data_IF_764292662301
#
_entry.id   IF_764292662301
#
_cell.length_a   1.000
_cell.length_b   1.000
_cell.length_c   1.000
_cell.angle_alpha   90.00
_cell.angle_beta   90.00
_cell.angle_gamma   90.00
#
_symmetry.space_group_name_H-M   'P 1'
#
loop_
_entity.id
_entity.type
_entity.pdbx_description
1 polymer ?
#
# COMPACT_ATOMS: atom_id res chain seq x y z
N UNK A 1 -1.17 -27.58 -30.87
CA UNK A 1 -0.77 -26.74 -29.77
C UNK A 1 -1.66 -26.37 -28.28
N UNK A 2 -2.31 -27.48 -27.56
CA UNK A 2 -2.91 -27.71 -26.60
C UNK A 2 -2.96 -26.48 -25.29
N UNK A 3 -3.21 -25.01 -25.91
CA UNK A 3 -3.03 -24.10 -24.83
C UNK A 3 -3.77 -24.60 -22.98
N UNK A 4 -3.18 -24.36 -22.32
CA UNK A 4 -4.19 -24.73 -21.06
C UNK A 4 -4.92 -23.81 -20.73
N UNK A 5 -5.92 -23.56 -19.57
CA UNK A 5 -7.04 -23.09 -19.66
C UNK A 5 -5.97 -21.82 -18.51
N UNK A 6 -6.79 -20.48 -18.60
CA UNK A 6 -6.65 -19.96 -17.18
C UNK A 6 -6.28 -20.40 -15.93
N UNK A 7 -7.05 -21.14 -15.50
CA UNK A 7 -7.32 -21.77 -14.02
C UNK A 7 -6.06 -22.71 -14.21
N UNK A 8 -5.78 -23.48 -15.15
CA UNK A 8 -4.53 -24.40 -15.19
C UNK A 8 -3.54 -23.96 -15.01
N UNK A 9 -3.53 -22.80 -15.36
CA UNK A 9 -2.23 -21.46 -15.39
C UNK A 9 -1.80 -21.11 -14.44
N UNK A 10 -3.06 -21.01 -13.50
CA UNK A 10 -3.34 -19.92 -12.09
C UNK A 10 -2.44 -21.20 -11.38
N UNK A 11 -3.01 -22.53 -11.64
CA UNK A 11 -2.99 -23.51 -10.57
C UNK A 11 -0.87 -24.16 -10.86
N UNK A 12 -0.30 -23.77 -12.06
CA UNK A 12 1.06 -24.28 -12.39
C UNK A 12 1.90 -23.07 -11.97
N UNK A 13 1.45 -21.39 -11.43
CA UNK A 13 1.69 -20.79 -11.46
C UNK A 13 2.00 -20.74 -9.83
N UNK A 14 0.69 -21.06 -9.52
CA UNK A 14 0.70 -21.17 -7.76
C UNK A 14 1.76 -22.48 -7.20
N UNK A 15 1.44 -23.20 -8.00
CA UNK A 15 2.13 -24.92 -7.71
C UNK A 15 3.57 -24.49 -7.95
N UNK A 16 4.47 -23.94 -8.57
CA UNK A 16 5.97 -23.39 -8.43
C UNK A 16 6.40 -22.25 -8.04
N UNK A 17 5.83 -21.09 -7.76
CA UNK A 17 5.82 -19.87 -6.91
C UNK A 17 5.73 -20.30 -5.87
N UNK A 18 4.42 -20.82 -5.13
CA UNK A 18 3.90 -20.70 -3.78
C UNK A 18 3.11 -19.74 -3.80
N UNK A 19 2.93 -18.68 -4.44
CA UNK A 19 1.92 -17.05 -4.46
C UNK A 19 0.58 -18.04 -4.89
N UNK A 20 0.13 -17.73 -2.88
CA UNK A 20 -1.45 -18.26 -4.18
C UNK A 20 -2.30 -16.84 -3.70
N UNK A 21 -3.35 -16.75 -4.51
CA UNK A 21 -4.27 -16.19 -4.58
C UNK A 21 -5.55 -16.00 -3.14
N UNK A 22 -5.63 -14.66 -2.40
CA UNK A 22 -6.83 -15.32 -1.54
C UNK A 22 -7.52 -14.42 -1.90
N UNK A 23 -8.88 -15.31 -1.65
CA UNK A 23 -10.39 -14.63 -2.06
C UNK A 23 -10.65 -14.15 -0.93
N UNK A 24 -11.74 -12.94 -0.93
CA UNK A 24 -12.22 -11.97 0.71
C UNK A 24 -13.80 -12.04 0.20
N UNK A 25 -14.68 -12.56 0.57
CA UNK A 25 -16.17 -12.21 0.14
C UNK A 25 -15.93 -10.30 0.41
N UNK A 26 -16.85 -9.37 -0.15
CA UNK A 26 -16.95 -8.02 0.03
C UNK A 26 -18.70 -7.54 -0.36
N UNK A 27 -18.96 -6.37 -0.05
CA UNK A 27 -20.16 -5.96 0.18
C UNK A 27 -20.34 -5.61 -1.52
N UNK A 28 -21.60 -5.78 -2.22
CA UNK A 28 -21.56 -5.59 -3.38
C UNK A 28 -21.58 -4.38 -3.62
N UNK A 29 -22.45 -3.62 -2.84
CA UNK A 29 -21.88 -1.42 -2.82
C UNK A 29 -20.31 -1.36 -2.57
N UNK A 30 -19.60 -1.85 -2.53
CA UNK A 30 -18.42 -1.87 -1.82
C UNK A 30 -17.88 -1.10 -0.83
N UNK A 31 -18.64 -1.63 0.32
CA UNK A 31 -19.19 -0.59 1.74
C UNK A 31 -17.91 -1.05 2.02
N UNK A 32 -17.37 -2.74 2.50
CA UNK A 32 -16.75 -3.43 3.43
C UNK A 32 -16.40 -4.64 2.96
N UNK A 33 -15.16 -4.75 3.00
CA UNK A 33 -14.97 -6.27 2.69
C UNK A 33 -15.27 -6.91 4.09
N UNK A 34 -16.01 -8.19 3.96
CA UNK A 34 -16.31 -9.01 5.15
C UNK A 34 -15.05 -9.96 5.70
N UNK A 35 -13.64 -9.03 6.19
CA UNK A 35 -12.76 -9.35 6.86
C UNK A 35 -12.71 -8.84 7.94
N UNK A 36 -11.69 -9.13 9.08
CA UNK A 36 -11.61 -8.85 10.64
C UNK A 36 -12.39 -8.54 11.35
N UNK A 37 -13.12 -6.84 11.75
CA UNK A 37 -14.15 -7.15 12.90
C UNK A 37 -15.44 -7.50 12.15
N UNK A 38 -15.51 -7.18 10.31
CA UNK A 38 -16.77 -7.84 9.84
C UNK A 38 -16.96 -8.76 9.45
N UNK A 39 -15.91 -9.70 9.55
CA UNK A 39 -15.88 -11.71 8.96
C UNK A 39 -17.27 -12.55 9.46
N UNK A 40 -17.95 -12.41 10.66
CA UNK A 40 -18.58 -12.89 11.37
C UNK A 40 -20.31 -12.27 11.14
N UNK A 41 -20.04 -10.92 9.85
CA UNK A 41 -21.58 -10.53 9.68
C UNK A 41 -22.03 -11.13 8.46
N UNK A 42 -23.43 -11.06 8.42
CA UNK A 42 -24.20 -11.65 7.59
C UNK A 42 -25.20 -10.54 6.36
N UNK A 43 -24.97 -9.41 6.99
CA UNK A 43 -25.25 -7.81 6.58
C UNK A 43 -24.63 -6.98 6.34
N UNK A 44 -23.89 -6.10 5.52
CA UNK A 44 -23.40 -4.88 5.29
C UNK A 44 -24.04 -3.61 6.57
N UNK A 45 -22.81 -3.48 7.19
CA UNK A 45 -22.88 -2.45 8.38
C UNK A 45 -23.56 -1.10 7.70
N UNK A 46 -22.79 -1.08 6.45
CA UNK A 46 -23.31 0.37 6.19
C UNK A 46 -24.24 0.96 5.04
N UNK A 47 -24.58 -0.22 4.11
CA UNK A 47 -26.11 -0.41 3.05
C UNK A 47 -26.96 -1.43 3.79
N UNK A 48 -26.89 -2.47 4.86
CA UNK A 48 -27.87 -3.72 4.48
C UNK A 48 -27.62 -4.28 3.81
N UNK A 49 -27.44 -4.08 2.57
CA UNK A 49 -27.23 -5.52 1.65
C UNK A 49 -26.79 -6.96 2.07
N UNK A 50 -27.22 -8.07 1.54
CA UNK A 50 -26.89 -9.36 2.46
C UNK A 50 -25.55 -9.94 1.87
N UNK A 51 -24.97 -10.20 2.82
CA UNK A 51 -23.57 -10.75 2.24
C UNK A 51 -22.99 -11.92 1.44
N UNK A 52 -24.32 -12.61 1.53
CA UNK A 52 -24.35 -14.45 0.53
C UNK A 52 -25.72 -13.65 -0.09
N UNK A 53 -26.15 -14.53 -1.61
CA UNK A 53 -26.89 -14.35 -2.43
C UNK A 53 -27.95 -15.37 -1.67
N UNK A 54 -28.95 -14.70 -1.25
CA UNK A 54 -30.29 -15.54 -0.92
C UNK A 54 -30.89 -16.39 -1.88
N UNK A 55 -31.06 -16.14 -3.29
CA UNK A 55 -31.21 -17.61 -3.87
C UNK A 55 -30.31 -18.50 -3.90
N UNK A 56 -29.43 -18.50 -4.32
CA UNK A 56 -28.53 -19.59 -3.83
C UNK A 56 -28.43 -20.04 -2.40
N UNK A 57 -28.62 -20.01 -1.47
CA UNK A 57 -28.94 -19.66 0.25
C UNK A 57 -30.00 -20.56 0.15
N UNK A 58 -31.12 -19.93 -0.13
CA UNK A 58 -32.49 -20.93 -0.25
C UNK A 58 -32.43 -21.97 -1.05
N UNK A 59 -31.63 -22.33 -2.40
CA UNK A 59 -32.15 -22.98 -3.20
C UNK A 59 -31.52 -24.77 -2.93
N UNK A 60 -30.24 -24.15 -2.01
CA UNK A 60 -29.13 -25.57 -1.00
C UNK A 60 -29.27 -26.16 0.24
N UNK A 61 -30.83 -25.02 0.37
CA UNK A 61 -31.39 -25.25 1.82
C UNK A 61 -30.53 -24.33 3.19
N UNK A 62 -29.72 -23.60 2.86
CA UNK A 62 -28.88 -23.13 3.94
C UNK A 62 -27.67 -23.47 3.60
N UNK A 63 -27.13 -24.45 3.16
CA UNK A 63 -26.20 -25.19 3.00
C UNK A 63 -24.48 -24.72 2.18
N UNK A 64 -24.74 -23.28 0.81
CA UNK A 64 -23.95 -22.86 -0.09
C UNK A 64 -24.43 -21.52 0.14
N UNK A 65 -23.32 -20.83 1.17
CA UNK A 65 -23.56 -19.51 1.43
C UNK A 65 -22.15 -19.03 0.03
N UNK A 66 -22.81 -18.37 -0.92
CA UNK A 66 -22.11 -17.80 -2.30
C UNK A 66 -21.62 -16.26 -2.02
N UNK A 67 -20.78 -15.39 -1.51
CA UNK A 67 -21.18 -14.29 -1.46
C UNK A 67 -21.09 -13.29 -2.66
N UNK A 68 -21.79 -12.28 -2.47
CA UNK A 68 -22.48 -11.70 -3.93
C UNK A 68 -21.27 -10.72 -4.57
N UNK A 69 -20.29 -10.96 -4.03
CA UNK A 69 -18.75 -10.47 -4.97
C UNK A 69 -17.61 -10.73 -4.00
N UNK A 70 -16.68 -10.58 -4.28
CA UNK A 70 -15.36 -10.64 -3.68
C UNK A 70 -13.46 -9.93 -4.24
N UNK A 71 -13.01 -9.71 -3.47
CA UNK A 71 -11.67 -9.24 -3.91
C UNK A 71 -10.81 -10.51 -4.10
N UNK A 72 -9.19 -9.51 -4.36
CA UNK A 72 -8.04 -10.80 -4.23
C UNK A 72 -7.51 -9.99 -3.53
N UNK A 73 -6.55 -10.68 -2.48
CA UNK A 73 -5.59 -10.69 -1.66
C UNK A 73 -4.64 -11.32 -2.12
N UNK A 74 -3.09 -10.69 -2.11
CA UNK A 74 -1.90 -11.52 -3.12
C UNK A 74 -0.76 -11.65 -1.58
N UNK A 75 -0.21 -12.23 -0.90
CA UNK A 75 0.63 -12.46 0.23
C UNK A 75 1.85 -12.03 -0.21
N UNK A 76 2.40 -11.01 0.55
CA UNK A 76 3.61 -10.67 0.63
C UNK A 76 4.81 -11.14 0.40
N UNK A 77 4.83 -12.15 1.68
CA UNK A 77 5.65 -13.43 2.28
C UNK A 77 6.61 -13.98 0.81
N UNK A 78 5.18 -14.82 0.05
CA UNK A 78 5.54 -15.67 -1.09
C UNK A 78 6.33 -15.28 -1.93
N UNK A 79 6.20 -13.57 -2.37
CA UNK A 79 6.06 -12.95 -3.36
C UNK A 79 7.16 -12.34 -3.26
N UNK A 80 7.94 -11.70 -2.10
CA UNK A 80 9.56 -11.80 -1.49
C UNK A 80 9.68 -13.06 -1.73
N UNK A 81 9.52 -14.29 -0.84
CA UNK A 81 10.31 -15.85 -1.66
C UNK A 81 11.00 -15.63 -2.60
N UNK A 82 10.14 -15.18 -3.74
CA UNK A 82 10.60 -15.71 -5.09
C UNK A 82 11.13 -14.82 -5.50
N UNK A 83 11.48 -13.08 -5.03
CA UNK A 83 12.32 -12.87 -5.32
C UNK A 83 13.97 -13.01 -5.36
N UNK A 84 14.69 -14.03 -4.26
CA UNK A 84 15.66 -14.60 -3.94
C UNK A 84 15.98 -15.90 -4.37
N UNK A 85 15.00 -16.54 -5.21
CA UNK A 85 15.08 -18.27 -5.78
C UNK A 85 15.82 -17.44 -6.93
N UNK A 86 15.92 -16.32 -7.59
CA UNK A 86 17.21 -15.66 -8.52
C UNK A 86 18.03 -15.32 -8.25
N UNK A 87 19.27 -15.75 -8.53
CA UNK A 87 20.53 -15.17 -8.00
C UNK A 87 20.88 -14.06 -8.87
N UNK A 88 20.42 -13.59 -9.97
CA UNK A 88 20.77 -12.31 -10.23
C UNK A 88 19.88 -11.13 -9.68
N UNK A 89 18.56 -11.60 -9.25
CA UNK A 89 17.82 -10.95 -8.64
C UNK A 89 18.03 -10.53 -6.94
N UNK A 90 18.20 -11.50 -6.35
CA UNK A 90 18.77 -11.72 -4.87
C UNK A 90 20.26 -11.12 -5.35
N UNK A 91 21.04 -10.90 -5.71
CA UNK A 91 22.19 -9.70 -5.82
C UNK A 91 21.53 -8.57 -5.82
N UNK A 92 20.78 -8.37 -6.80
CA UNK A 92 20.17 -6.84 -7.05
C UNK A 92 19.32 -6.44 -5.96
N UNK A 93 18.59 -7.40 -4.88
CA UNK A 93 18.27 -6.71 -3.69
C UNK A 93 18.73 -6.35 -2.62
N UNK A 94 20.51 -6.67 -2.52
CA UNK A 94 21.71 -6.48 -1.72
C UNK A 94 22.16 -5.05 -1.88
N UNK A 95 21.18 -4.12 -2.72
CA UNK A 95 21.60 -3.08 -2.90
C UNK A 95 21.58 -1.84 -1.67
N UNK A 96 20.43 -2.36 -1.23
CA UNK A 96 20.02 -1.26 0.45
C UNK A 96 20.91 -1.72 1.33
N UNK A 97 21.48 -2.87 1.60
CA UNK A 97 22.56 -2.94 2.47
C UNK A 97 23.66 -2.51 2.19
N UNK A 98 24.01 -2.63 0.61
CA UNK A 98 25.61 -1.79 0.13
C UNK A 98 25.93 -0.59 0.33
N UNK A 99 24.50 -0.38 0.04
CA UNK A 99 24.43 1.34 0.09
C UNK A 99 24.08 1.82 1.47
N UNK A 100 24.05 1.41 2.72
CA UNK A 100 23.56 1.32 3.86
C UNK A 100 25.05 1.63 4.36
N UNK A 101 25.77 0.70 4.06
CA UNK A 101 27.59 0.12 4.77
C UNK A 101 28.30 1.50 4.19
N UNK A 102 28.19 1.81 2.72
CA UNK A 102 29.05 2.44 2.17
C UNK A 102 28.61 4.21 2.49
N UNK A 103 27.14 4.62 2.87
CA UNK A 103 26.64 5.53 3.46
C UNK A 103 27.32 6.01 5.07
N UNK A 104 27.62 4.95 5.95
CA UNK A 104 28.19 4.40 7.47
C UNK A 104 29.58 4.81 7.19
N UNK A 105 30.12 4.32 5.75
CA UNK A 105 31.76 4.91 5.69
C UNK A 105 31.75 5.87 5.53
N UNK A 106 31.58 6.33 4.81
CA UNK A 106 31.52 7.91 4.10
C UNK A 106 31.46 8.54 5.50
N UNK A 107 30.20 9.10 6.35
CA UNK A 107 30.04 9.52 6.87
C UNK A 107 30.56 9.49 8.10
N UNK A 108 31.56 8.16 8.40
CA UNK A 108 32.64 8.36 9.52
C UNK A 108 33.97 8.83 8.79
N UNK A 109 33.90 9.08 7.69
CA UNK A 109 35.05 9.55 7.09
C UNK A 109 34.76 11.32 6.73
N UNK A 110 33.93 11.87 6.53
CA UNK A 110 33.87 12.96 6.30
C UNK A 110 32.94 13.81 7.26
N UNK A 111 33.22 13.12 8.79
CA UNK A 111 32.66 13.67 9.69
C UNK A 111 30.74 14.24 10.24
N UNK A 112 30.19 13.07 9.55
CA UNK A 112 28.79 13.29 9.55
C UNK A 112 27.80 13.40 8.28
N UNK A 113 28.90 14.20 6.97
CA UNK A 113 28.39 14.77 6.48
C UNK A 113 27.86 14.32 4.95
N UNK A 114 26.49 13.99 4.62
CA UNK A 114 26.13 13.35 2.94
C UNK A 114 26.18 14.42 2.07
N UNK A 115 27.00 14.16 0.77
CA UNK A 115 27.11 15.32 0.09
C UNK A 115 26.00 15.34 -0.78
N UNK A 116 25.34 13.96 -0.85
CA UNK A 116 24.19 14.39 -2.42
C UNK A 116 22.95 13.11 -1.82
N UNK A 117 22.02 13.57 -2.37
CA UNK A 117 20.51 13.12 -1.50
C UNK A 117 19.88 12.46 -3.18
N UNK A 118 20.10 11.35 -3.17
CA UNK A 118 19.41 10.28 -4.34
C UNK A 118 18.95 9.55 -4.45
N UNK A 119 18.48 9.02 -3.16
CA UNK A 119 18.06 7.75 -2.44
C UNK A 119 17.60 7.70 -1.39
N UNK A 120 16.21 7.59 -0.52
CA UNK A 120 15.43 7.52 0.52
C UNK A 120 16.66 6.47 1.85
N UNK A 121 17.49 6.25 1.16
CA UNK A 121 18.07 5.48 2.38
C UNK A 121 19.20 6.71 2.66
N UNK A 122 19.47 7.50 2.22
CA UNK A 122 20.18 8.57 2.69
C UNK A 122 19.37 9.64 3.45
N UNK A 123 18.05 9.53 3.90
CA UNK A 123 17.15 10.09 4.83
C UNK A 123 17.72 10.22 6.28
N UNK A 124 17.76 11.09 6.84
CA UNK A 124 17.76 10.75 8.36
C UNK A 124 16.83 10.06 8.86
N UNK A 125 15.01 9.68 8.79
CA UNK A 125 14.18 8.90 9.21
C UNK A 125 15.12 7.52 9.02
N UNK A 126 15.72 6.84 8.00
CA UNK A 126 15.39 5.78 7.44
C UNK A 126 16.97 5.14 8.35
N UNK A 127 17.97 6.34 8.45
CA UNK A 127 19.22 6.40 9.28
C UNK A 127 18.86 6.29 10.45
N UNK A 128 18.34 6.69 10.85
CA UNK A 128 18.13 6.71 12.24
C UNK A 128 17.41 5.59 13.21
N UNK A 129 16.59 4.79 12.05
CA UNK A 129 15.81 3.47 12.29
C UNK A 129 17.01 2.38 11.80
N UNK A 130 17.70 2.30 10.88
CA UNK A 130 18.89 1.35 11.48
C UNK A 130 20.04 1.50 12.59
N UNK A 131 19.96 3.11 12.98
CA UNK A 131 20.73 3.05 14.50
C UNK A 131 20.02 2.17 15.80
N UNK A 132 18.73 3.02 15.50
CA UNK A 132 17.70 2.08 16.76
C UNK A 132 17.43 0.81 16.77
N UNK A 133 17.96 -0.20 15.50
CA UNK A 133 18.04 -1.58 15.43
C UNK A 133 16.05 -1.72 14.35
N UNK A 134 15.25 -1.32 14.56
CA UNK A 134 13.86 -0.42 14.05
C UNK A 134 14.38 -1.86 12.43
N UNK A 135 15.53 -1.61 12.01
CA UNK A 135 15.63 -2.05 10.40
C UNK A 135 17.01 -3.04 10.72
N UNK A 136 17.01 -3.87 10.07
CA UNK A 136 18.58 -4.92 10.16
C UNK A 136 19.21 -5.00 8.69
N UNK A 137 20.16 -5.18 8.43
CA UNK A 137 20.66 -5.70 7.43
C UNK A 137 20.13 -6.72 6.58
N UNK A 138 19.68 -7.41 6.61
CA UNK A 138 18.90 -8.39 6.09
C UNK A 138 17.28 -7.99 5.67
N UNK A 139 16.81 -7.06 6.12
CA UNK A 139 15.29 -6.88 6.74
C UNK A 139 14.96 -6.29 5.03
N UNK A 140 14.17 -6.34 4.77
CA UNK A 140 13.00 -6.55 3.35
C UNK A 140 12.19 -4.83 3.58
N UNK A 141 12.47 -4.13 3.12
CA UNK A 141 12.13 -2.50 3.55
C UNK A 141 11.16 -2.16 2.52
N UNK A 142 9.72 -1.99 2.74
CA UNK A 142 9.04 -2.28 1.59
C UNK A 142 7.95 -0.69 2.07
N UNK A 143 7.60 -0.55 0.41
CA UNK A 143 6.39 0.94 0.40
C UNK A 143 5.16 0.11 -0.47
N UNK A 144 4.01 0.33 0.24
CA UNK A 144 2.92 0.70 -0.01
C UNK A 144 2.31 2.00 -0.92
N UNK A 145 1.24 1.46 -2.05
CA UNK A 145 1.05 2.05 -2.49
C UNK A 145 -0.60 1.84 -3.01
N UNK A 146 -1.63 2.68 -2.90
CA UNK A 146 -2.85 2.73 -3.30
C UNK A 146 -3.12 3.50 -4.24
N UNK A 147 -4.09 3.13 -5.39
CA UNK A 147 -5.00 3.93 -6.48
C UNK A 147 -6.13 3.01 -6.69
N UNK A 148 -6.98 3.96 -7.22
CA UNK A 148 -8.14 3.57 -8.42
C UNK A 148 -7.40 3.73 -9.64
N UNK A 149 -8.05 2.68 -10.31
CA UNK A 149 -7.22 2.88 -12.39
C UNK A 149 -9.06 2.18 -12.57
N UNK A 150 -9.05 3.09 -13.50
CA UNK A 150 -10.48 2.70 -14.56
C UNK A 150 -9.66 2.08 -15.67
N UNK A 151 -10.50 0.87 -15.84
CA UNK A 151 -10.40 0.24 -17.00
C UNK A 151 -11.16 0.70 -18.40
N UNK A 152 -9.72 0.46 -19.55
CA UNK A 152 -9.99 1.63 -20.52
C UNK A 152 -11.41 0.86 -21.69
N UNK A 153 -11.61 0.15 -21.46
CA UNK A 153 -13.05 -0.41 -22.13
C UNK A 153 -14.02 0.07 -21.82
N UNK A 154 -14.52 0.50 -20.50
CA UNK A 154 -15.89 0.31 -19.63
C UNK A 154 -15.45 1.59 -18.50
N UNK A 155 -16.12 2.83 -18.84
CA UNK A 155 -15.67 4.31 -18.26
C UNK A 155 -16.60 4.43 -17.00
N UNK A 156 -17.61 3.13 -16.29
CA UNK A 156 -18.14 2.90 -15.24
C UNK A 156 -17.20 1.77 -14.24
N UNK A 157 -16.22 1.21 -14.77
CA UNK A 157 -15.83 0.50 -13.18
C UNK A 157 -14.43 0.53 -13.47
N UNK A 158 -14.27 1.53 -11.93
CA UNK A 158 -13.80 1.84 -11.05
C UNK A 158 -12.49 0.30 -10.30
N UNK A 159 -11.55 -0.01 -10.62
CA UNK A 159 -10.92 -1.02 -10.00
C UNK A 159 -9.62 0.00 -9.03
N UNK A 160 -10.03 -0.74 -7.78
CA UNK A 160 -8.84 -0.52 -7.06
C UNK A 160 -7.76 -1.69 -6.48
N UNK A 161 -6.47 -1.21 -6.33
CA UNK A 161 -5.35 -1.51 -6.63
C UNK A 161 -4.31 -0.99 -5.77
N UNK A 162 -3.96 -2.31 -4.98
CA UNK A 162 -2.80 -1.96 -4.25
C UNK A 162 -1.43 -2.76 -4.10
N UNK A 163 -0.16 -2.06 -4.19
CA UNK A 163 0.69 -2.50 -4.55
C UNK A 163 2.11 -2.48 -3.85
N UNK A 164 2.79 -3.46 -3.70
CA UNK A 164 3.94 -3.30 -2.95
C UNK A 164 5.33 -2.93 -3.33
N UNK A 165 6.17 -1.72 -3.45
CA UNK A 165 7.54 -1.79 -4.11
C UNK A 165 8.74 -2.43 -2.95
N UNK A 166 9.22 -3.13 -3.26
CA UNK A 166 10.51 -3.25 -2.56
C UNK A 166 11.72 -2.33 -2.70
N UNK A 167 11.98 -1.92 -1.22
CA UNK A 167 12.73 -0.83 -1.36
C UNK A 167 14.28 -0.84 -1.42
N UNK A 168 14.61 -2.27 -0.95
CA UNK A 168 15.80 -2.93 -1.24
C UNK A 168 16.54 -2.97 -2.55
N UNK A 169 15.66 -2.87 -3.86
CA UNK A 169 16.39 -2.37 -5.42
C UNK A 169 16.91 -0.97 -5.21
N UNK A 170 17.73 -0.72 -6.22
CA UNK A 170 18.18 0.41 -6.60
C UNK A 170 17.33 1.80 -7.30
N UNK A 171 17.41 2.51 -7.04
CA UNK A 171 16.49 3.70 -7.62
C UNK A 171 15.65 3.53 -9.01
N UNK A 172 16.55 2.90 -9.87
CA UNK A 172 16.16 2.79 -11.28
C UNK A 172 15.55 1.82 -11.34
N UNK A 173 15.34 0.96 -10.68
CA UNK A 173 14.31 -0.35 -10.58
C UNK A 173 13.21 -0.51 -9.87
N UNK A 174 12.95 0.30 -8.62
CA UNK A 174 11.76 0.48 -7.88
C UNK A 174 10.63 0.26 -8.37
N UNK A 175 10.43 1.56 -9.28
CA UNK A 175 9.00 1.94 -9.82
C UNK A 175 8.95 0.90 -11.03
N UNK A 176 10.06 0.07 -11.63
CA UNK A 176 9.41 -0.89 -13.07
C UNK A 176 8.89 -1.86 -12.97
N UNK A 177 8.11 -1.97 -13.87
CA UNK A 177 6.96 -2.77 -13.77
C UNK A 177 7.00 -4.06 -13.30
N UNK A 178 8.26 -4.77 -13.69
CA UNK A 178 8.47 -6.15 -13.10
C UNK A 178 8.87 -6.00 -11.91
N UNK A 179 9.48 -4.97 -11.07
CA UNK A 179 9.82 -5.10 -10.07
C UNK A 179 8.39 -4.53 -8.67
N UNK A 180 7.26 -3.97 -9.68
CA UNK A 180 6.54 -4.11 -8.52
C UNK A 180 5.36 -5.14 -8.36
N UNK A 181 5.10 -5.00 -7.27
CA UNK A 181 4.37 -6.91 -6.28
C UNK A 181 3.02 -6.65 -6.32
N UNK A 182 2.45 -6.87 -6.90
CA UNK A 182 0.95 -6.74 -6.60
C UNK A 182 0.40 -6.99 -5.01
N UNK A 183 -0.44 -5.95 -4.58
CA UNK A 183 -0.47 -6.46 -2.95
C UNK A 183 -2.18 -6.95 -3.15
N UNK A 184 -3.25 -6.02 -4.00
CA UNK A 184 -4.87 -6.98 -4.36
C UNK A 184 -5.65 -6.25 -4.98
N UNK A 185 -6.68 -7.03 -5.22
CA UNK A 185 -7.69 -6.08 -6.38
C UNK A 185 -8.83 -6.14 -6.04
N UNK A 186 -9.48 -5.28 -6.04
CA UNK A 186 -10.56 -4.45 -5.72
C UNK A 186 -11.70 -4.39 -6.60
N UNK A 187 -12.39 -5.22 -7.37
CA UNK A 187 -13.60 -4.64 -8.30
C UNK A 187 -14.69 -4.16 -8.09
N UNK A 188 -14.88 -3.23 -8.75
CA UNK A 188 -16.49 -2.55 -8.34
C UNK A 188 -16.64 -1.71 -9.41
N UNK A 189 -17.65 -0.86 -8.95
CA UNK A 189 -18.00 0.30 -9.88
C UNK A 189 -17.83 1.76 -9.49
N UNK A 190 -17.44 1.65 -8.25
CA UNK A 190 -17.82 2.75 -7.08
C UNK A 190 -16.32 2.98 -6.49
N UNK A 191 -15.49 4.09 -5.85
CA UNK A 191 -15.07 4.01 -4.25
C UNK A 191 -15.82 3.04 -3.15
N UNK A 192 -14.80 2.43 -2.76
CA UNK A 192 -14.47 1.63 -1.35
C UNK A 192 -15.08 2.37 -0.60
N UNK A 193 -16.06 2.12 0.48
CA UNK A 193 -16.58 3.06 1.65
C UNK A 193 -15.29 3.04 3.11
N UNK A 194 -15.43 2.20 3.09
CA UNK A 194 -14.06 1.78 3.79
C UNK A 194 -13.04 0.95 3.44
N UNK A 195 -12.11 1.16 2.96
CA UNK A 195 -11.18 1.10 2.63
C UNK A 195 -10.24 0.14 3.54
N UNK A 196 -9.84 0.48 4.66
CA UNK A 196 -9.54 -0.10 5.99
C UNK A 196 -9.55 -1.73 5.55
N UNK A 197 -10.52 -2.17 5.41
CA UNK A 197 -11.59 -3.40 5.38
C UNK A 197 -11.35 -3.85 4.45
N UNK A 198 -10.51 -3.47 3.25
CA UNK A 198 -9.99 -4.20 1.90
C UNK A 198 -8.49 -4.42 2.17
N UNK A 199 -7.93 -3.39 3.16
CA UNK A 199 -6.43 -3.19 3.35
C UNK A 199 -5.92 -4.26 4.02
N UNK A 200 -6.64 -4.47 5.38
CA UNK A 200 -6.69 -5.25 6.12
C UNK A 200 -6.07 -6.81 6.32
N UNK A 201 -6.41 -7.24 5.36
CA UNK A 201 -5.96 -8.78 4.84
C UNK A 201 -4.22 -8.61 4.80
N UNK A 202 -3.99 -7.82 3.51
CA UNK A 202 -2.30 -7.41 3.30
C UNK A 202 -2.16 -7.05 4.77
N UNK A 203 -2.45 -6.28 4.92
CA UNK A 203 -1.26 -5.42 6.32
C UNK A 203 -1.56 -6.39 7.29
N UNK A 204 -2.24 -7.16 7.37
CA UNK A 204 -2.23 -8.19 8.80
C UNK A 204 -1.12 -9.06 8.33
N UNK A 205 -1.25 -9.60 6.68
CA UNK A 205 0.10 -10.63 6.64
C UNK A 205 1.72 -9.70 6.89
N UNK A 206 1.41 -8.92 6.65
CA UNK A 206 2.64 -7.75 6.60
C UNK A 206 3.17 -7.61 8.08
N UNK A 207 1.87 -7.67 9.39
CA UNK A 207 2.26 -7.56 10.52
C UNK A 207 2.47 -8.65 10.98
N UNK A 208 2.17 -10.00 10.26
CA UNK A 208 2.60 -11.40 10.80
C UNK A 208 3.87 -11.12 10.96
N UNK A 209 4.60 -11.39 9.52
CA UNK A 209 6.15 -11.29 8.85
C UNK A 209 6.81 -10.20 9.87
N UNK A 210 6.60 -8.72 10.20
CA UNK A 210 6.89 -8.28 11.07
C UNK A 210 6.98 -8.63 12.43
N UNK A 211 6.14 -9.68 13.04
CA UNK A 211 6.62 -9.83 14.06
C UNK A 211 7.13 -11.63 14.57
N UNK A 212 6.84 -12.40 13.53
CA UNK A 212 7.44 -13.93 13.24
C UNK A 212 8.29 -14.02 12.49
N UNK A 213 8.96 -12.96 11.44
CA UNK A 213 9.76 -13.13 10.36
C UNK A 213 9.69 -13.40 9.21
N UNK A 214 10.67 -13.53 7.91
CA UNK A 214 10.08 -14.39 7.02
C UNK A 214 11.28 -15.28 7.29
N UNK A 215 11.21 -16.64 6.87
CA UNK A 215 12.42 -17.82 6.72
C UNK A 215 12.46 -16.99 4.89
N UNK A 216 14.07 -16.90 4.38
CA UNK A 216 14.21 -16.81 3.07
C UNK A 216 15.44 -17.62 2.49
N UNK A 217 15.28 -18.16 1.70
CA UNK A 217 16.16 -19.08 0.83
C UNK A 217 16.95 -17.83 -0.35
N UNK A 218 18.16 -17.43 0.13
CA UNK A 218 19.04 -16.61 -0.74
C UNK A 218 19.69 -17.61 -1.86
N UNK A 219 19.40 -17.44 -3.48
CA UNK A 219 20.12 -18.44 -4.79
C UNK A 219 21.19 -18.04 -4.46
N UNK A 220 21.78 -16.81 -4.26
CA UNK A 220 23.29 -15.95 -5.07
C UNK A 220 23.96 -16.94 -3.50
N UNK A 221 23.76 -16.74 -2.40
CA UNK A 221 25.14 -17.09 -1.13
C UNK A 221 24.87 -18.66 -1.12
N UNK A 222 23.56 -19.39 -1.19
CA UNK A 222 22.88 -20.64 -0.60
C UNK A 222 22.67 -21.05 0.29
N UNK A 223 22.01 -20.26 1.38
CA UNK A 223 22.04 -19.54 2.29
C UNK A 223 20.42 -18.96 2.63
N UNK A 224 20.18 -19.92 4.04
CA UNK A 224 18.91 -19.00 4.76
C UNK A 224 18.95 -17.84 5.63
N UNK A 225 17.99 -17.21 5.28
CA UNK A 225 17.99 -16.12 6.56
C UNK A 225 16.71 -15.52 6.80
N UNK A 226 16.67 -15.42 8.24
CA UNK A 226 15.79 -14.48 8.40
C UNK A 226 15.34 -12.73 8.80
N UNK A 227 14.42 -12.19 7.77
CA UNK A 227 13.70 -11.28 7.59
C UNK A 227 12.34 -10.51 8.27
N UNK A 228 12.68 -9.57 8.71
CA UNK A 228 11.65 -9.24 9.52
C UNK A 228 11.39 -7.84 9.06
N UNK A 229 10.27 -7.89 7.80
CA UNK A 229 9.85 -7.11 6.79
C UNK A 229 9.89 -5.66 7.28
N UNK A 230 9.80 -4.17 6.89
CA UNK A 230 9.90 -3.40 7.36
C UNK A 230 9.12 -2.43 6.18
N UNK A 231 7.70 -1.97 6.79
CA UNK A 231 7.26 -0.43 6.01
C UNK A 231 7.71 0.69 6.12
N UNK A 232 8.12 1.13 5.38
CA UNK A 232 8.91 2.36 5.41
C UNK A 232 7.92 3.54 4.94
N UNK A 233 7.06 3.40 3.96
CA UNK A 233 6.08 4.60 3.24
C UNK A 233 4.76 3.87 2.62
N UNK A 234 4.10 4.00 3.20
CA UNK A 234 2.11 4.83 2.63
C UNK A 234 2.33 5.61 1.96
N UNK A 235 2.13 5.12 0.34
CA UNK A 235 2.24 6.33 -0.77
C UNK A 235 0.53 5.80 -1.24
N UNK A 236 -0.01 7.47 -2.15
CA UNK A 236 -0.90 7.65 -2.67
C UNK A 236 -0.93 8.71 -3.10
N UNK A 237 -1.94 9.08 -4.56
CA UNK A 237 -2.23 10.39 -4.99
C UNK A 237 -2.67 10.97 -3.71
N UNK A 238 -3.16 12.49 -4.07
CA UNK A 238 -3.76 13.63 -3.38
C UNK A 238 -5.12 12.72 -2.81
N UNK A 239 -6.41 12.76 -3.30
CA UNK A 239 -6.85 12.04 -2.93
C UNK A 239 -7.27 10.94 -1.93
N UNK A 240 -5.67 9.89 -2.48
CA UNK A 240 -5.61 8.62 -1.99
C UNK A 240 -5.32 8.35 -0.38
N UNK A 241 -4.15 9.41 -0.13
CA UNK A 241 -3.67 9.14 1.03
C UNK A 241 -4.25 9.67 2.54
N UNK A 242 -5.61 10.14 2.43
CA UNK A 242 -6.70 10.04 3.52
C UNK A 242 -6.88 8.90 3.73
N UNK A 243 -6.54 7.50 2.83
CA UNK A 243 -6.85 6.45 3.63
C UNK A 243 -5.59 5.91 4.50
N UNK A 244 -4.61 6.23 4.06
CA UNK A 244 -3.30 5.83 5.33
C UNK A 244 -3.32 6.81 6.08
N UNK A 245 -3.56 8.31 6.31
CA UNK A 245 -3.33 9.14 7.38
C UNK A 245 -4.64 9.42 8.41
N UNK A 246 -5.64 9.26 7.70
CA UNK A 246 -7.03 9.68 8.13
C UNK A 246 -7.42 10.90 8.28
N UNK A 247 -6.68 11.82 7.42
CA UNK A 247 -6.79 13.37 7.35
C UNK A 247 -7.87 13.61 6.37
N UNK A 248 -8.49 14.86 6.32
CA UNK A 248 -9.47 15.48 5.49
C UNK A 248 -8.91 15.73 4.25
N UNK A 249 -9.48 15.60 2.95
CA UNK A 249 -9.11 15.02 1.41
C UNK A 249 -8.53 16.75 1.19
N UNK A 250 -8.12 17.11 0.06
CA UNK A 250 -7.35 17.64 -0.46
C UNK A 250 -7.68 19.62 -0.05
N UNK A 251 -9.25 19.31 -0.68
CA UNK A 251 -9.70 20.65 -0.12
C UNK A 251 -10.46 21.22 1.33
N UNK A 252 -9.86 20.50 2.26
CA UNK A 252 -10.26 20.41 3.83
C UNK A 252 -9.54 22.06 3.95
N UNK A 253 -9.78 22.30 5.10
CA UNK A 253 -9.62 23.54 5.70
C UNK A 253 -8.01 23.22 6.28
N UNK A 254 -7.41 22.90 6.04
CA UNK A 254 -5.79 22.42 6.27
C UNK A 254 -6.04 21.29 5.18
N UNK A 255 -5.08 21.71 4.17
CA UNK A 255 -5.16 20.54 2.96
C UNK A 255 -3.36 19.98 3.02
N UNK A 256 -2.52 20.57 4.14
CA UNK A 256 -1.46 20.13 4.37
C UNK A 256 -1.34 19.21 4.93
N UNK A 257 -0.71 17.93 4.86
CA UNK A 257 -0.70 16.92 5.38
C UNK A 257 0.66 16.53 6.57
N UNK A 258 1.26 17.39 6.31
CA UNK A 258 2.92 17.83 7.52
C UNK A 258 2.19 18.97 8.47
N UNK A 259 0.81 18.89 8.90
CA UNK A 259 0.63 19.97 9.61
C UNK A 259 1.45 21.32 9.89
N UNK A 260 1.80 21.82 8.81
CA UNK A 260 2.40 22.81 8.52
C UNK A 260 1.71 24.46 8.78
N UNK A 261 0.26 23.88 9.55
CA UNK A 261 0.17 25.50 9.82
C UNK A 261 -1.08 26.32 9.01
N UNK A 262 -0.21 26.02 7.73
CA UNK A 262 -1.25 26.76 6.39
C UNK A 262 -2.81 26.27 6.09
N UNK A 263 -3.60 27.42 6.44
CA UNK A 263 -5.00 27.08 6.84
C UNK A 263 -5.66 27.36 5.46
N UNK A 264 -6.11 27.16 4.07
CA UNK A 264 -6.97 27.60 3.36
C UNK A 264 -8.36 28.57 3.60
N UNK A 265 -8.42 29.39 2.39
CA UNK A 265 -9.78 30.18 2.25
C UNK A 265 -10.64 29.22 1.58
N UNK A 266 -11.94 29.08 2.20
CA UNK A 266 -13.01 28.69 1.72
C UNK A 266 -13.47 29.45 0.81
N UNK A 267 -14.23 28.77 -0.16
CA UNK A 267 -15.16 29.27 -1.13
C UNK A 267 -16.18 27.84 -2.31
N UNK A 268 -17.67 28.47 -1.75
CA UNK A 268 -18.36 27.23 -1.81
C UNK A 268 -18.06 26.06 -0.55
N UNK A 269 -17.88 24.48 -0.85
CA UNK A 269 -17.75 23.60 -0.49
C UNK A 269 -16.36 23.30 -0.16
N UNK A 270 -15.28 24.54 -0.76
CA UNK A 270 -14.19 23.74 -0.75
C UNK A 270 -12.90 24.58 -0.48
N UNK A 271 -11.81 24.41 0.89
CA UNK A 271 -10.87 25.47 0.99
C UNK A 271 -9.77 25.14 -0.28
N UNK A 272 -8.88 26.25 -0.62
CA UNK A 272 -8.13 26.68 -1.27
C UNK A 272 -6.97 27.46 -0.10
N UNK A 273 -5.65 26.52 -0.70
CA UNK A 273 -4.37 27.02 -0.23
C UNK A 273 -4.02 28.74 -0.66
N UNK A 274 -4.71 29.51 -0.74
CA UNK A 274 -4.27 30.87 -1.04
C UNK A 274 -3.57 31.29 -0.01
N UNK A 275 -2.36 32.39 -0.48
CA UNK A 275 -1.65 33.31 0.93
C UNK A 275 -2.80 34.10 1.12
N UNK A 276 -3.11 35.28 0.36
CA UNK A 276 -3.74 36.35 0.38
C UNK A 276 -5.19 36.14 0.71
N UNK A 277 -5.85 37.13 1.72
CA UNK A 277 -6.89 37.25 1.80
C UNK A 277 -7.24 37.99 0.73
N UNK A 278 -8.51 37.23 0.21
CA UNK A 278 -9.31 37.82 -0.72
C UNK A 278 -9.98 39.28 -0.79
N UNK A 279 -10.30 39.65 -1.22
CA UNK A 279 -10.93 41.68 -1.23
C UNK A 279 -12.85 40.94 -1.05
N UNK A 280 -12.79 41.86 -0.28
CA UNK A 280 -14.56 41.50 0.26
C UNK A 280 -14.36 40.60 0.91
N UNK A 281 -13.68 39.83 1.58
CA UNK A 281 -14.14 38.61 1.93
C UNK A 281 -14.04 38.30 3.42
N UNK A 282 -15.67 37.82 3.83
CA UNK A 282 -15.82 37.23 5.34
C UNK A 282 -16.23 36.29 5.51
N UNK A 283 -16.01 35.14 5.17
CA UNK A 283 -16.53 34.38 5.78
C UNK A 283 -15.84 33.55 7.28
N UNK A 284 -16.80 33.52 8.23
CA UNK A 284 -16.49 33.24 9.53
C UNK A 284 -15.76 31.89 9.29
N UNK A 285 -14.95 31.69 10.36
CA UNK A 285 -13.42 30.56 10.35
C UNK A 285 -12.46 30.45 9.09
N UNK A 286 -12.80 31.39 8.20
CA UNK A 286 -12.08 31.14 7.10
C UNK A 286 -11.19 32.67 6.64
N UNK A 287 -11.71 33.85 7.39
CA UNK A 287 -11.17 35.01 7.30
C UNK A 287 -9.66 35.23 7.96
N UNK A 288 -8.96 34.27 8.37
CA UNK A 288 -7.14 34.72 8.34
C UNK A 288 -6.49 35.71 7.72
N UNK A 289 -5.87 35.89 8.44
CA UNK A 289 -4.47 37.09 7.57
C UNK A 289 -3.85 36.69 6.62
N UNK A 290 -3.11 37.57 5.78
CA UNK A 290 -2.15 37.21 4.76
C UNK A 290 -1.35 36.13 5.43
N UNK A 291 -1.02 34.83 4.44
CA UNK A 291 0.40 34.08 5.34
C UNK A 291 1.97 34.54 4.21
N UNK A 292 2.73 34.74 4.68
CA UNK A 292 3.92 35.04 3.90
C UNK A 292 4.88 33.54 3.80
N UNK A 293 4.75 33.20 2.30
CA UNK A 293 5.37 32.02 1.96
C UNK A 293 7.08 31.70 3.02
N UNK A 294 7.42 32.35 3.92
CA UNK A 294 8.39 31.77 4.40
C UNK A 294 8.47 31.60 5.74
N UNK A 295 6.92 32.16 6.37
CA UNK A 295 7.25 31.76 7.53
C UNK A 295 5.79 30.66 7.97
N UNK A 296 6.06 29.18 6.70
CA UNK A 296 5.24 28.20 6.38
C UNK A 296 6.08 27.11 6.58
#
# INVERSE_FOLDING_TARGET
MNIPSHYNIEKLIAGHTGVELIEHDMCLDMCVAFTGPYSALDNCPICGEDHYDAIKLCTSGGWSCIAHQKFITIPIGPQVQVLWCDPQQAEEISYLQQETEWIHRETHNTGGVIETYDDFCKGSDYLEAIKRGDIKPNDIVLMISLNGAQLYESKESDCWIYIWIVMNHSPDKHYKKCYVLPGGFIPGLHKPKNVDSFLFPGLHHLAALQNEGLVIWDACLDTNFVSYLYLIFATADGPGLVYFDGMVGHSGCNGCRLYCGLLGHCKGNHYYPVLLLLNNYNIEGSNHPDCSPYAI
#
